data_IF_578767796808
#
_entry.id   IF_578767796808
#
_cell.length_a   1.000
_cell.length_b   1.000
_cell.length_c   1.000
_cell.angle_alpha   90.00
_cell.angle_beta   90.00
_cell.angle_gamma   90.00
#
_symmetry.space_group_name_H-M   'P 1'
#
loop_
_entity.id
_entity.type
_entity.pdbx_description
1 polymer ?
#
# COMPACT_ATOMS: atom_id res chain seq x y z
N UNK A 1 -0.39 -16.34 -13.83
CA UNK A 1 -0.97 -14.98 -12.47
C UNK A 1 0.36 -16.11 -11.46
N UNK A 2 1.25 -16.06 -11.57
CA UNK A 2 2.20 -16.62 -9.98
C UNK A 2 2.03 -16.02 -8.70
N UNK A 3 1.81 -16.51 -7.72
CA UNK A 3 1.37 -16.72 -6.68
C UNK A 3 2.64 -17.32 -6.16
N UNK A 4 3.37 -16.33 -5.06
CA UNK A 4 4.22 -16.56 -4.18
C UNK A 4 3.77 -16.81 -3.06
N UNK A 5 4.24 -18.30 -2.38
CA UNK A 5 3.82 -18.69 -0.58
C UNK A 5 5.16 -17.76 0.18
N UNK A 6 4.58 -17.00 0.74
CA UNK A 6 5.64 -16.24 1.87
C UNK A 6 7.19 -16.09 2.19
N UNK A 7 7.59 -16.93 1.01
CA UNK A 7 9.06 -16.45 1.11
C UNK A 7 9.35 -15.56 -0.38
N UNK A 8 10.47 -14.47 0.04
CA UNK A 8 10.63 -13.83 -1.28
C UNK A 8 11.39 -14.57 -2.42
N UNK A 9 11.72 -15.97 -2.24
CA UNK A 9 12.70 -16.68 -2.63
C UNK A 9 11.82 -17.50 -4.01
N UNK A 10 10.96 -17.49 -4.26
CA UNK A 10 10.28 -17.98 -4.93
C UNK A 10 9.76 -17.00 -6.35
N UNK A 11 9.17 -15.66 -5.85
CA UNK A 11 9.46 -14.34 -6.58
C UNK A 11 10.55 -14.10 -7.76
N UNK A 12 11.99 -13.95 -6.68
CA UNK A 12 13.17 -14.43 -6.70
C UNK A 12 13.80 -15.40 -8.18
N UNK A 13 13.34 -16.52 -8.04
CA UNK A 13 13.47 -17.72 -8.53
C UNK A 13 12.65 -17.72 -9.97
N UNK A 14 11.49 -17.01 -10.17
CA UNK A 14 10.46 -16.89 -10.96
C UNK A 14 10.87 -15.68 -11.61
N UNK A 15 11.78 -14.85 -11.58
CA UNK A 15 11.86 -13.52 -11.99
C UNK A 15 13.31 -13.68 -12.64
N UNK A 16 14.06 -14.59 -12.11
CA UNK A 16 15.51 -14.67 -12.72
C UNK A 16 15.20 -15.39 -14.07
N UNK A 17 14.47 -16.78 -13.76
CA UNK A 17 14.21 -17.83 -14.64
C UNK A 17 13.38 -16.88 -16.28
N UNK A 18 12.45 -16.57 -15.61
CA UNK A 18 11.10 -15.71 -16.68
C UNK A 18 12.25 -14.81 -17.54
N UNK A 19 13.29 -13.91 -16.69
CA UNK A 19 13.70 -12.89 -17.34
C UNK A 19 14.84 -13.61 -18.53
N UNK A 20 15.59 -15.07 -18.29
CA UNK A 20 16.39 -15.38 -18.45
C UNK A 20 15.59 -15.50 -20.71
N UNK A 21 14.16 -16.08 -20.19
CA UNK A 21 13.42 -16.53 -21.27
C UNK A 21 12.89 -15.48 -22.08
N UNK A 22 12.58 -14.38 -21.45
CA UNK A 22 11.80 -13.03 -21.77
C UNK A 22 12.51 -11.99 -21.73
N UNK A 23 13.39 -11.64 -22.16
CA UNK A 23 13.83 -10.80 -22.00
C UNK A 23 13.58 -8.87 -21.92
N UNK A 24 12.10 -8.82 -22.80
CA UNK A 24 11.26 -7.79 -23.00
C UNK A 24 10.08 -7.57 -22.09
N UNK A 25 9.44 -8.69 -22.08
CA UNK A 25 8.21 -8.71 -21.28
C UNK A 25 8.01 -8.03 -19.90
N UNK A 26 7.79 -7.23 -19.32
CA UNK A 26 7.45 -6.96 -18.06
C UNK A 26 6.96 -7.05 -17.20
N UNK A 27 7.44 -7.54 -15.77
CA UNK A 27 7.27 -7.91 -14.84
C UNK A 27 6.50 -7.15 -14.05
N UNK A 28 5.38 -7.48 -13.90
CA UNK A 28 4.53 -6.08 -12.81
C UNK A 28 4.65 -7.61 -11.11
N UNK A 29 4.58 -7.23 -10.28
CA UNK A 29 3.87 -7.36 -8.67
C UNK A 29 3.57 -6.76 -7.84
N UNK A 30 2.87 -7.82 -6.59
CA UNK A 30 1.91 -7.41 -6.27
C UNK A 30 2.66 -7.68 -4.93
N UNK A 31 3.32 -7.14 -3.87
CA UNK A 31 4.00 -7.50 -2.74
C UNK A 31 3.44 -7.94 -1.93
N UNK A 32 1.97 -8.89 -1.26
CA UNK A 32 1.26 -8.80 -0.11
C UNK A 32 1.98 -9.52 0.76
N UNK A 33 2.08 -10.33 -0.02
CA UNK A 33 3.27 -11.97 1.11
C UNK A 33 4.39 -11.50 1.54
N UNK A 34 5.17 -10.96 0.72
CA UNK A 34 6.54 -10.70 0.53
C UNK A 34 6.92 -9.41 0.62
N UNK A 35 6.40 -8.41 1.61
CA UNK A 35 6.61 -7.03 1.95
C UNK A 35 7.58 -6.47 2.37
N UNK A 36 8.24 -7.49 3.01
CA UNK A 36 9.73 -7.25 3.17
C UNK A 36 11.00 -7.35 2.31
N UNK A 37 10.76 -7.51 1.00
CA UNK A 37 11.71 -7.33 -0.25
C UNK A 37 11.52 -5.88 -0.69
N UNK A 38 12.60 -5.57 -0.31
CA UNK A 38 12.75 -4.04 -1.05
C UNK A 38 12.81 -3.83 -2.36
N UNK A 39 12.05 -2.41 -2.49
CA UNK A 39 12.11 -2.44 -4.10
C UNK A 39 13.31 -2.24 -5.12
N UNK A 40 14.47 -1.91 -4.30
CA UNK A 40 15.87 -2.18 -5.28
C UNK A 40 16.48 -3.59 -5.50
N UNK A 41 16.07 -4.83 -4.59
CA UNK A 41 16.21 -6.19 -4.88
C UNK A 41 15.13 -6.43 -5.81
N UNK A 42 13.67 -6.19 -5.65
CA UNK A 42 13.05 -6.61 -6.52
C UNK A 42 13.09 -6.14 -7.96
N UNK A 43 13.90 -4.75 -8.07
CA UNK A 43 14.77 -4.06 -9.60
C UNK A 43 15.79 -4.84 -10.42
N UNK A 44 16.39 -5.91 -9.34
CA UNK A 44 17.50 -6.47 -9.64
C UNK A 44 17.13 -7.60 -10.47
N UNK A 45 16.02 -8.13 -9.85
CA UNK A 45 15.92 -9.47 -10.21
C UNK A 45 14.84 -9.36 -11.92
N UNK A 46 14.70 -8.17 -12.21
CA UNK A 46 13.71 -7.40 -13.41
C UNK A 46 12.43 -7.06 -13.66
N UNK A 47 12.06 -7.19 -12.07
CA UNK A 47 10.95 -6.44 -11.78
C UNK A 47 10.91 -4.89 -12.46
N UNK A 48 9.68 -4.74 -13.46
CA UNK A 48 9.45 -2.98 -13.66
C UNK A 48 8.59 -2.26 -12.97
N UNK A 49 7.56 -2.90 -12.49
CA UNK A 49 6.32 -2.40 -11.73
C UNK A 49 6.20 -2.62 -10.64
N UNK A 50 6.07 -2.19 -9.36
CA UNK A 50 5.65 -2.47 -7.85
C UNK A 50 4.16 -2.13 -7.55
N UNK A 51 3.01 -2.46 -7.44
CA UNK A 51 1.96 -2.66 -7.07
C UNK A 51 1.60 -2.58 -5.79
N UNK A 52 1.74 -1.43 -4.77
CA UNK A 52 0.73 -1.39 -3.27
C UNK A 52 -0.78 -0.99 -3.24
N UNK A 53 -1.40 -2.09 -3.71
CA UNK A 53 -2.38 -2.72 -3.99
C UNK A 53 -3.54 -2.27 -2.67
N UNK A 54 -3.67 -2.26 -1.56
CA UNK A 54 -4.69 -2.03 -0.59
C UNK A 54 -4.48 -1.59 0.28
N UNK A 55 -2.95 -1.08 0.82
CA UNK A 55 -2.33 -0.32 1.76
C UNK A 55 -3.27 0.71 2.49
N UNK A 56 -3.49 1.74 1.30
CA UNK A 56 -3.94 2.92 1.80
C UNK A 56 -5.72 2.63 2.43
N UNK A 57 -6.32 1.94 2.00
CA UNK A 57 -7.57 1.58 2.04
C UNK A 57 -7.50 0.46 3.43
N UNK A 58 -6.68 -0.28 3.58
CA UNK A 58 -6.44 -0.89 5.02
C UNK A 58 -5.61 -0.08 6.24
N UNK A 59 -5.26 1.16 5.45
CA UNK A 59 -4.89 2.17 7.12
C UNK A 59 -5.93 2.94 7.06
N UNK A 60 -6.86 3.25 5.92
CA UNK A 60 -8.17 4.28 6.05
C UNK A 60 -8.97 4.06 7.07
N UNK A 61 -9.07 2.83 6.50
CA UNK A 61 -10.84 2.08 7.09
C UNK A 61 -10.37 1.52 8.61
N UNK A 62 -9.82 1.52 9.25
CA UNK A 62 -9.52 1.31 10.92
C UNK A 62 -9.37 2.52 11.60
N UNK A 63 -8.99 3.36 11.15
CA UNK A 63 -8.67 5.05 11.51
C UNK A 63 -10.61 5.38 11.34
N UNK A 64 -10.72 5.41 10.11
CA UNK A 64 -12.64 5.81 10.14
C UNK A 64 -12.81 5.36 11.54
N UNK A 65 -13.07 3.88 11.69
CA UNK A 65 -13.82 3.27 12.35
C UNK A 65 -13.21 3.62 13.61
N UNK A 66 -12.38 4.25 13.99
CA UNK A 66 -12.16 4.66 15.24
C UNK A 66 -12.50 5.79 15.56
N UNK A 67 -12.66 6.74 14.60
CA UNK A 67 -13.16 7.84 14.79
C UNK A 67 -14.75 7.91 14.95
N UNK A 68 -15.50 7.25 14.07
CA UNK A 68 -16.67 7.02 14.20
C UNK A 68 -17.17 6.34 15.37
N UNK A 69 -16.53 5.06 16.12
CA UNK A 69 -16.93 4.74 17.33
C UNK A 69 -16.44 5.47 18.52
N UNK A 70 -15.45 6.28 18.52
CA UNK A 70 -15.12 7.32 19.47
C UNK A 70 -16.16 8.97 19.50
N UNK A 71 -16.81 9.21 17.90
CA UNK A 71 -18.04 10.14 18.50
C UNK A 71 -19.05 9.69 18.87
N UNK A 72 -19.32 7.94 18.44
CA UNK A 72 -20.82 7.83 18.82
C UNK A 72 -20.74 7.33 20.46
N UNK A 73 -19.95 6.48 20.83
CA UNK A 73 -19.29 6.77 22.53
C UNK A 73 -19.64 7.39 23.37
N UNK A 74 -19.35 8.87 22.89
CA UNK A 74 -18.94 10.15 23.62
C UNK A 74 -20.58 11.80 23.02
N UNK A 75 -20.74 11.67 22.09
CA UNK A 75 -21.29 12.21 21.67
C UNK A 75 -21.20 13.62 21.07
N UNK A 76 -20.00 13.51 20.63
CA UNK A 76 -19.06 14.80 20.47
C UNK A 76 -18.28 14.12 19.98
N UNK A 77 -17.29 15.06 19.00
CA UNK A 77 -16.24 15.12 18.66
C UNK A 77 -15.18 15.44 19.10
N UNK A 78 -15.10 15.90 20.17
CA UNK A 78 -14.08 16.61 21.55
C UNK A 78 -12.58 15.79 21.18
N UNK A 79 -13.13 14.46 21.61
CA UNK A 79 -12.23 12.99 21.67
C UNK A 79 -11.50 12.22 20.61
N UNK A 80 -11.87 13.14 19.28
CA UNK A 80 -11.12 12.98 18.14
C UNK A 80 -10.36 13.83 17.28
N UNK A 81 -10.19 14.96 18.36
CA UNK A 81 -9.76 16.30 17.81
C UNK A 81 -8.17 15.53 16.90
N UNK A 82 -7.52 15.00 17.90
CA UNK A 82 -6.27 14.54 17.72
C UNK A 82 -5.98 13.80 16.41
N UNK A 83 -7.01 12.92 16.18
CA UNK A 83 -7.25 11.73 15.41
C UNK A 83 -7.36 12.13 14.29
N UNK A 84 -8.07 13.50 13.73
CA UNK A 84 -8.56 13.83 12.69
C UNK A 84 -7.42 15.01 11.95
N UNK A 85 -6.79 15.05 10.76
CA UNK A 85 -6.47 16.53 10.28
C UNK A 85 -7.08 17.87 10.57
N UNK A 86 -6.64 18.45 10.42
CA UNK A 86 -7.13 20.08 11.13
C UNK A 86 -8.58 20.69 9.92
N UNK A 87 -9.52 20.99 9.80
CA UNK A 87 -10.17 21.32 8.61
C UNK A 87 -9.18 21.93 7.32
N UNK A 88 -8.83 23.42 8.23
CA UNK A 88 -7.96 23.96 7.24
C UNK A 88 -6.94 23.94 6.55
N UNK A 89 -5.87 22.36 6.80
CA UNK A 89 -5.57 21.43 6.17
C UNK A 89 -6.33 21.02 4.97
N UNK A 90 -7.30 20.25 5.53
CA UNK A 90 -8.31 18.98 4.51
C UNK A 90 -8.78 20.18 3.33
N UNK A 91 -8.88 21.25 3.67
CA UNK A 91 -9.25 22.36 2.54
C UNK A 91 -7.94 22.26 1.80
N UNK A 92 -7.02 22.68 2.18
CA UNK A 92 -5.77 23.21 0.91
C UNK A 92 -5.36 21.96 0.47
N UNK A 93 -5.94 20.88 0.24
CA UNK A 93 -5.40 19.73 0.11
C UNK A 93 -5.87 19.66 -1.66
N UNK A 94 -6.86 20.42 -1.83
CA UNK A 94 -7.60 20.46 -2.77
C UNK A 94 -7.34 21.84 -3.49
N UNK A 95 -6.79 22.03 -4.63
CA UNK A 95 -6.06 23.76 -5.15
C UNK A 95 -7.64 24.44 -5.80
N UNK A 96 -7.42 25.51 -5.07
CA UNK A 96 -9.19 26.02 -5.26
C UNK A 96 -10.30 26.01 -4.69
N UNK A 97 -10.66 25.15 -3.54
CA UNK A 97 -11.02 25.00 -2.29
C UNK A 97 -11.26 26.26 -1.99
N UNK A 98 -12.11 27.05 -1.68
CA UNK A 98 -12.07 28.04 -0.53
C UNK A 98 -13.21 27.70 0.13
#
# INVERSE_FOLDING_TARGET
LFRSNKSGEDIKEFCLTFRQRYAHVPIVVVPTTYDHIHESELRKWGVHVVIYANHMLRAAYPAMMRVACTILENGRAQEVRDLCMPIKEILELIPGTK
#
